data_IF_965573736159
#
_entry.id   IF_965573736159
#
_cell.length_a   1.000
_cell.length_b   1.000
_cell.length_c   1.000
_cell.angle_alpha   90.00
_cell.angle_beta   90.00
_cell.angle_gamma   90.00
#
_symmetry.space_group_name_H-M   'P 1'
#
loop_
_entity.id
_entity.type
_entity.pdbx_description
1 polymer ?
#
# COMPACT_ATOMS: atom_id res chain seq x y z
N UNK A 1 4.76 6.64 -43.63
CA UNK A 1 4.59 6.58 -42.17
C UNK A 1 3.93 6.64 -41.30
N UNK A 2 2.83 7.68 -41.40
CA UNK A 2 2.06 7.92 -40.75
C UNK A 2 1.41 6.65 -39.91
N UNK A 3 0.41 5.91 -40.74
CA UNK A 3 0.02 4.81 -40.56
C UNK A 3 0.38 3.38 -39.94
N UNK A 4 1.73 3.54 -39.73
CA UNK A 4 2.59 2.58 -39.31
C UNK A 4 2.94 3.21 -37.93
N UNK A 5 2.87 4.45 -37.24
CA UNK A 5 3.39 4.85 -36.25
C UNK A 5 1.70 5.15 -35.06
N UNK A 6 0.55 5.16 -36.07
CA UNK A 6 -0.44 4.85 -35.18
C UNK A 6 -0.57 3.52 -35.05
N UNK A 7 -0.44 2.61 -36.01
CA UNK A 7 -0.55 0.94 -35.25
C UNK A 7 0.26 0.46 -34.30
N UNK A 8 1.27 1.28 -34.72
CA UNK A 8 2.50 1.00 -33.41
C UNK A 8 1.83 1.82 -31.74
N UNK A 9 1.23 3.16 -32.10
CA UNK A 9 0.64 3.46 -30.80
C UNK A 9 -0.17 2.84 -30.29
N UNK A 10 -1.06 2.04 -31.53
CA UNK A 10 -2.57 1.36 -30.88
C UNK A 10 -1.90 0.21 -29.62
N UNK A 11 -0.78 -0.17 -30.47
CA UNK A 11 -0.24 -1.97 -29.92
C UNK A 11 0.48 -1.58 -28.32
N UNK A 12 1.02 -0.21 -27.95
CA UNK A 12 1.44 -0.06 -26.64
C UNK A 12 0.25 0.50 -26.11
N UNK A 13 -0.64 0.95 -26.49
CA UNK A 13 -1.94 1.81 -25.25
C UNK A 13 -2.37 0.51 -25.08
N UNK A 14 -3.04 -0.51 -25.63
CA UNK A 14 -3.61 -1.55 -25.58
C UNK A 14 -2.63 -2.40 -24.68
N UNK A 15 -1.38 -2.88 -24.71
CA UNK A 15 -0.43 -3.54 -24.32
C UNK A 15 -0.98 -3.05 -22.92
N UNK A 16 -0.08 -1.28 -22.49
CA UNK A 16 -0.31 -1.22 -21.28
C UNK A 16 -2.02 -1.06 -20.86
N UNK A 17 -2.69 -0.86 -21.45
CA UNK A 17 -4.37 -1.24 -20.72
C UNK A 17 -4.30 -2.26 -20.07
N UNK A 18 -3.87 -3.73 -21.04
CA UNK A 18 -3.81 -4.78 -20.85
C UNK A 18 -3.31 -5.36 -19.38
N UNK A 19 -2.20 -4.60 -19.31
CA UNK A 19 -1.12 -4.55 -18.16
C UNK A 19 -1.41 -4.46 -16.77
N UNK A 20 -2.43 -2.89 -17.24
CA UNK A 20 -3.08 -2.14 -15.59
C UNK A 20 -3.90 -2.88 -15.62
N UNK A 21 -4.83 -3.45 -16.44
CA UNK A 21 -5.98 -4.18 -15.96
C UNK A 21 -5.41 -5.54 -15.26
N UNK A 22 -4.60 -6.23 -16.03
CA UNK A 22 -4.12 -7.53 -15.20
C UNK A 22 -3.71 -6.93 -13.55
N UNK A 23 -2.85 -5.91 -13.58
CA UNK A 23 -2.29 -5.95 -12.40
C UNK A 23 -3.30 -5.33 -11.24
N UNK A 24 -4.37 -4.88 -11.83
CA UNK A 24 -5.55 -4.35 -10.99
C UNK A 24 -6.33 -5.27 -10.48
N UNK A 25 -6.86 -6.40 -11.91
CA UNK A 25 -7.17 -7.57 -10.61
C UNK A 25 -6.06 -8.67 -10.24
N UNK A 26 -5.35 -8.62 -9.99
CA UNK A 26 -4.21 -9.13 -9.61
C UNK A 26 -4.38 -8.36 -7.80
N UNK A 27 -3.88 -7.25 -8.26
CA UNK A 27 -4.03 -5.97 -6.69
C UNK A 27 -5.20 -6.88 -5.98
N UNK A 28 -6.60 -6.80 -6.36
CA UNK A 28 -7.59 -7.01 -6.53
C UNK A 28 -7.87 -8.85 -5.39
N UNK A 29 -7.33 -9.49 -5.81
CA UNK A 29 -7.40 -11.23 -5.62
C UNK A 29 -6.27 -11.13 -4.62
N UNK A 30 -5.37 -10.37 -4.60
CA UNK A 30 -4.30 -10.38 -3.36
C UNK A 30 -4.82 -9.77 -2.70
N UNK A 31 -5.44 -8.94 -2.42
CA UNK A 31 -6.07 -7.57 -1.26
C UNK A 31 -7.20 -8.56 -0.80
N UNK A 32 -7.87 -9.27 -1.16
CA UNK A 32 -8.92 -10.58 -0.67
C UNK A 32 -8.56 -11.58 -0.16
N UNK A 33 -7.11 -12.06 -0.07
CA UNK A 33 -6.78 -12.90 1.31
C UNK A 33 -5.55 -12.06 2.70
N UNK A 34 -6.27 -13.33 3.48
CA UNK A 34 -5.69 -12.60 4.65
C UNK A 34 -4.44 -12.04 5.12
N UNK A 35 -4.28 -10.96 5.57
CA UNK A 35 -2.94 -10.15 5.76
C UNK A 35 -1.78 -10.93 6.21
N UNK A 36 -0.94 -11.05 5.63
CA UNK A 36 0.94 -11.32 6.28
C UNK A 36 1.08 -10.50 7.38
N UNK A 37 0.08 -10.06 8.45
CA UNK A 37 0.59 -9.48 9.74
C UNK A 37 0.21 -9.93 10.79
N UNK A 38 0.78 -10.18 11.90
CA UNK A 38 0.08 -10.67 13.01
C UNK A 38 -1.22 -9.91 13.69
N UNK A 39 -0.45 -9.00 13.87
CA UNK A 39 -1.63 -7.70 14.47
C UNK A 39 -2.87 -7.49 13.77
N UNK A 40 -3.23 -8.13 12.36
CA UNK A 40 -4.29 -8.05 11.24
C UNK A 40 -5.49 -9.26 11.85
N UNK A 41 -5.15 -10.08 12.43
CA UNK A 41 -5.99 -10.91 12.86
C UNK A 41 -6.61 -11.86 11.56
N UNK A 42 -5.67 -11.66 10.86
CA UNK A 42 -6.65 -12.45 9.89
C UNK A 42 -7.42 -11.86 8.93
N UNK A 43 -7.54 -10.25 9.16
CA UNK A 43 -8.93 -9.50 8.11
C UNK A 43 -8.13 -9.68 6.79
N UNK A 44 -8.48 -9.12 5.53
CA UNK A 44 -7.82 -9.00 4.26
C UNK A 44 -7.69 -7.69 3.97
N UNK A 45 -6.63 -7.31 2.99
CA UNK A 45 -6.26 -5.91 2.75
C UNK A 45 -7.69 -5.17 2.46
N UNK A 46 -8.75 -5.46 1.87
CA UNK A 46 -9.83 -4.50 1.73
C UNK A 46 -10.37 -4.35 2.74
N UNK A 47 -10.75 -5.24 3.42
CA UNK A 47 -11.41 -5.30 4.85
C UNK A 47 -10.64 -4.13 5.68
N UNK A 48 -9.34 -4.13 5.70
CA UNK A 48 -8.88 -2.89 6.38
C UNK A 48 -9.22 -1.59 6.22
N UNK A 49 -8.93 -1.45 4.45
CA UNK A 49 -8.93 -0.26 3.96
C UNK A 49 -10.31 0.00 3.97
N UNK A 50 -11.31 -0.52 3.95
CA UNK A 50 -12.65 -0.32 4.46
C UNK A 50 -13.13 0.41 5.19
N UNK A 51 -12.56 -0.24 6.52
CA UNK A 51 -12.36 0.26 7.62
C UNK A 51 -11.45 1.10 8.13
N UNK A 52 -10.22 1.66 7.57
CA UNK A 52 -9.66 2.31 7.21
C UNK A 52 -10.81 4.18 6.91
N UNK A 53 -11.27 3.54 5.53
CA UNK A 53 -11.92 4.75 5.13
C UNK A 53 -12.93 5.56 5.95
N UNK A 54 -13.60 4.21 6.68
CA UNK A 54 -14.75 3.98 7.38
C UNK A 54 -14.59 5.56 8.55
N UNK A 55 -13.38 5.32 9.41
CA UNK A 55 -12.96 5.86 10.50
C UNK A 55 -12.37 7.65 9.96
N UNK A 56 -11.87 7.06 8.83
CA UNK A 56 -11.38 8.50 8.22
C UNK A 56 -12.24 9.53 8.17
N UNK A 57 -13.60 8.74 6.89
CA UNK A 57 -14.94 9.97 6.86
C UNK A 57 -15.67 10.57 8.75
N UNK A 58 -15.74 9.60 9.47
CA UNK A 58 -15.53 10.04 10.76
C UNK A 58 -15.05 11.06 11.52
N UNK A 59 -13.77 10.90 11.54
CA UNK A 59 -12.54 12.04 11.71
C UNK A 59 -12.73 13.26 11.23
N UNK A 60 -12.75 12.83 9.65
CA UNK A 60 -12.90 14.53 8.65
C UNK A 60 -14.24 14.83 9.10
N UNK A 61 -15.45 14.45 9.08
CA UNK A 61 -17.14 14.87 9.38
C UNK A 61 -16.56 15.40 10.84
N UNK A 62 -16.15 14.97 12.16
CA UNK A 62 -15.79 15.37 13.81
C UNK A 62 -14.66 16.92 13.33
N UNK A 63 -14.01 16.87 12.97
CA UNK A 63 -12.98 17.31 12.64
C UNK A 63 -13.15 19.18 11.76
N UNK A 64 -13.93 19.03 10.70
CA UNK A 64 -14.49 19.69 9.62
C UNK A 64 -15.52 20.54 10.19
N UNK A 65 -16.26 20.04 11.06
CA UNK A 65 -17.50 20.76 12.03
C UNK A 65 -17.21 21.49 12.98
N UNK A 66 -15.67 21.76 13.36
CA UNK A 66 -15.02 22.72 14.09
C UNK A 66 -14.78 24.15 13.54
N UNK A 67 -15.12 25.42 13.67
CA UNK A 67 -14.80 26.70 12.77
C UNK A 67 -13.72 26.84 12.50
N UNK A 68 -12.24 25.92 13.21
CA UNK A 68 -10.73 26.68 13.28
C UNK A 68 -10.10 25.20 11.87
N UNK A 69 -11.00 24.31 12.00
CA UNK A 69 -10.36 23.04 10.88
C UNK A 69 -10.93 23.00 9.29
N UNK A 70 -9.77 22.72 8.47
CA UNK A 70 -10.63 22.48 7.22
C UNK A 70 -10.71 21.10 6.92
N UNK A 71 -10.76 20.27 7.88
CA UNK A 71 -10.88 18.91 8.36
C UNK A 71 -9.51 18.22 8.18
N UNK A 72 -9.75 16.99 7.55
CA UNK A 72 -8.35 15.58 7.68
C UNK A 72 -7.75 15.60 6.40
N UNK A 73 -6.78 14.84 6.68
CA UNK A 73 -6.07 14.44 5.31
C UNK A 73 -6.67 12.92 4.96
N UNK A 74 -6.78 12.84 3.72
CA UNK A 74 -7.36 11.09 3.32
C UNK A 74 -5.74 10.47 2.92
N UNK A 75 -5.31 10.12 4.44
CA UNK A 75 -4.48 9.13 4.30
C UNK A 75 -4.16 8.20 3.56
N UNK A 76 -5.60 7.22 3.56
CA UNK A 76 -5.95 6.02 2.39
C UNK A 76 -5.67 6.36 1.28
N UNK A 77 -6.16 7.65 0.44
CA UNK A 77 -5.24 7.81 -0.74
C UNK A 77 -4.25 8.29 -0.66
N UNK A 78 -3.82 9.17 0.40
CA UNK A 78 -2.12 9.90 0.28
C UNK A 78 -1.02 9.01 0.03
N UNK A 79 -1.57 7.84 0.70
CA UNK A 79 -0.80 6.59 0.50
C UNK A 79 -0.31 5.58 -0.61
N UNK A 80 -1.65 5.83 -1.11
CA UNK A 80 -1.76 4.52 -2.42
C UNK A 80 -0.21 5.07 -3.32
N UNK A 81 0.15 6.51 -3.94
CA UNK A 81 1.44 6.18 -4.62
C UNK A 81 2.27 6.14 -3.79
N UNK A 82 2.76 6.62 -3.06
CA UNK A 82 3.83 6.06 -2.08
C UNK A 82 4.16 4.74 -2.16
N UNK A 83 2.95 4.68 -1.40
CA UNK A 83 3.40 2.87 -1.02
C UNK A 83 3.43 1.58 -2.35
N UNK A 84 2.76 1.83 -3.65
CA UNK A 84 3.15 1.70 -4.83
C UNK A 84 4.90 2.11 -5.01
N UNK A 85 4.96 2.72 -5.34
CA UNK A 85 6.24 3.06 -5.50
C UNK A 85 7.25 2.67 -4.47
N UNK A 86 6.84 2.70 -3.35
CA UNK A 86 7.55 1.67 -1.91
C UNK A 86 8.07 0.01 -2.48
N UNK A 87 6.74 -0.17 -2.91
CA UNK A 87 6.51 -1.55 -3.35
C UNK A 87 7.78 -2.14 -4.59
N UNK A 88 7.09 -1.04 -5.66
CA UNK A 88 8.03 -1.61 -7.04
C UNK A 88 9.50 -1.57 -6.73
N UNK A 89 10.37 -0.43 -5.72
CA UNK A 89 11.04 0.06 -5.74
C UNK A 89 12.14 -1.08 -4.38
N UNK A 90 11.34 -1.47 -3.68
CA UNK A 90 11.89 -2.77 -2.70
C UNK A 90 11.77 -3.91 -3.39
N UNK A 91 10.62 -4.06 -4.10
CA UNK A 91 10.85 -5.40 -5.15
C UNK A 91 12.07 -5.54 -6.09
N UNK A 92 12.09 -4.69 -6.43
CA UNK A 92 13.80 -4.20 -7.58
C UNK A 92 14.71 -4.08 -7.07
N UNK A 93 15.14 -3.90 -5.49
CA UNK A 93 15.87 -4.10 -4.98
C UNK A 93 15.96 -5.17 -4.52
N UNK A 94 15.48 -6.11 -3.80
CA UNK A 94 15.08 -7.35 -3.97
C UNK A 94 15.77 -8.33 -5.08
N UNK A 95 15.62 -8.31 -6.19
CA UNK A 95 15.78 -9.09 -7.29
C UNK A 95 16.71 -8.47 -8.02
N UNK A 96 17.47 -7.15 -7.55
CA UNK A 96 19.20 -6.83 -8.04
C UNK A 96 19.73 -6.22 -6.92
N UNK A 97 20.38 -6.98 -5.48
CA UNK A 97 20.93 -7.14 -4.25
C UNK A 97 22.12 -6.15 -4.24
N UNK A 98 22.70 -5.50 -5.36
CA UNK A 98 24.29 -5.21 -5.66
C UNK A 98 23.44 -3.67 -6.64
N UNK A 99 22.10 -2.87 -6.20
CA UNK A 99 22.02 -1.93 -6.77
C UNK A 99 22.56 -0.86 -5.25
N UNK A 100 22.27 0.40 -6.00
CA UNK A 100 22.27 1.48 -5.02
C UNK A 100 21.40 1.55 -4.20
N UNK A 101 20.19 1.16 -4.72
CA UNK A 101 18.78 0.63 -3.87
C UNK A 101 18.88 0.08 -2.73
N UNK A 102 18.80 -1.14 -3.21
CA UNK A 102 19.28 -1.80 -2.52
C UNK A 102 20.40 -1.88 -0.94
N UNK A 103 21.59 -1.16 -1.96
CA UNK A 103 21.95 -1.02 -0.70
C UNK A 103 21.13 0.48 0.48
N UNK A 104 20.68 1.33 -0.08
CA UNK A 104 19.76 2.36 0.66
C UNK A 104 18.86 1.54 1.43
N UNK A 105 17.75 0.97 0.96
CA UNK A 105 17.15 -0.30 2.21
C UNK A 105 17.62 -0.75 3.50
N UNK A 106 19.00 -1.43 3.09
CA UNK A 106 19.91 -1.96 4.16
C UNK A 106 20.29 -0.90 4.98
N UNK A 107 21.25 0.04 4.61
CA UNK A 107 20.91 1.67 5.33
C UNK A 107 19.95 1.86 6.25
N UNK A 108 18.91 1.95 5.91
CA UNK A 108 17.83 2.64 6.72
C UNK A 108 17.46 1.52 7.78
N UNK A 109 17.29 -0.10 7.02
CA UNK A 109 16.64 -0.99 8.21
C UNK A 109 18.27 -1.02 9.27
N UNK A 110 19.46 -0.74 8.75
CA UNK A 110 20.25 -0.18 10.35
C UNK A 110 20.14 0.58 11.12
N UNK A 111 19.95 1.67 10.25
CA UNK A 111 19.36 2.90 10.97
C UNK A 111 18.11 3.14 11.92
N UNK A 112 17.63 2.77 11.31
CA UNK A 112 16.03 3.14 11.58
C UNK A 112 15.16 2.10 11.32
N UNK A 113 15.53 0.75 12.00
CA UNK A 113 14.68 -0.13 12.15
C UNK A 113 13.82 -0.04 12.14
N UNK A 114 12.36 -0.52 11.54
CA UNK A 114 11.05 -0.67 11.41
C UNK A 114 10.68 -1.74 11.29
N UNK A 115 9.95 -2.37 12.58
CA UNK A 115 9.33 -3.95 12.54
C UNK A 115 8.23 -4.15 12.29
N UNK A 116 7.74 -3.25 11.31
CA UNK A 116 6.34 -3.52 10.66
C UNK A 116 7.16 -4.08 9.01
N UNK A 117 8.04 -3.05 8.27
CA UNK A 117 7.76 -3.29 7.50
C UNK A 117 8.83 -4.44 6.48
N UNK A 118 9.04 -5.40 5.62
CA UNK A 118 9.94 -6.49 5.66
C UNK A 118 11.43 -6.30 5.14
N UNK A 119 11.91 -7.17 5.84
CA UNK A 119 13.40 -6.96 5.57
C UNK A 119 13.94 -7.15 4.11
N UNK A 120 14.97 -6.38 3.60
CA UNK A 120 15.49 -6.88 2.13
C UNK A 120 15.91 -8.42 2.44
N UNK A 121 15.85 -8.94 1.62
CA UNK A 121 15.96 -10.37 0.78
C UNK A 121 16.59 -10.55 -0.68
N UNK A 122 17.40 -11.12 -0.89
CA UNK A 122 17.73 -11.84 -2.29
C UNK A 122 16.67 -12.47 -2.55
N UNK A 123 15.67 -12.10 -3.88
CA UNK A 123 15.17 -13.45 -4.55
C UNK A 123 14.89 -13.28 -6.13
N UNK A 124 14.73 -14.35 -6.37
CA UNK A 124 14.21 -14.44 -7.57
C UNK A 124 13.05 -14.17 -8.23
N UNK A 125 12.97 -13.80 -9.86
CA UNK A 125 11.92 -13.31 -10.32
C UNK A 125 10.58 -13.72 -10.04
N UNK A 126 9.99 -15.12 -9.71
CA UNK A 126 8.99 -15.48 -9.46
C UNK A 126 8.56 -15.11 -8.49
N UNK A 127 9.29 -14.54 -7.67
CA UNK A 127 8.94 -14.36 -5.96
C UNK A 127 8.63 -12.90 -6.01
N UNK A 128 9.45 -12.05 -7.27
CA UNK A 128 8.85 -10.13 -6.84
C UNK A 128 7.37 -9.88 -6.52
N UNK A 129 6.33 -10.75 -7.28
CA UNK A 129 5.11 -10.25 -6.65
C UNK A 129 4.25 -10.53 -5.06
N UNK A 130 5.43 -11.36 -4.37
CA UNK A 130 4.98 -11.39 -3.28
C UNK A 130 5.99 -10.80 -2.79
N UNK A 131 6.69 -10.48 -3.07
CA UNK A 131 7.51 -9.15 -2.13
C UNK A 131 7.09 -7.96 -2.60
N UNK A 132 6.78 -7.48 -4.02
CA UNK A 132 5.97 -6.34 -4.07
C UNK A 132 4.54 -6.31 -2.86
N UNK A 133 3.93 -7.24 -2.64
CA UNK A 133 2.55 -7.30 -2.06
C UNK A 133 3.07 -7.29 -0.27
N UNK A 134 3.97 -7.87 0.30
CA UNK A 134 4.45 -8.15 1.53
C UNK A 134 4.57 -6.56 1.49
N UNK A 135 5.63 -5.99 1.20
CA UNK A 135 5.74 -4.61 1.48
C UNK A 135 4.65 -3.50 1.12
N UNK A 136 3.92 -3.59 -0.18
CA UNK A 136 2.79 -3.28 -0.16
C UNK A 136 1.69 -2.57 0.94
N UNK A 137 1.40 -3.99 1.08
CA UNK A 137 0.34 -4.26 2.74
C UNK A 137 1.13 -3.89 4.18
N UNK A 138 2.62 -4.30 4.53
CA UNK A 138 3.13 -3.35 5.72
C UNK A 138 3.25 -2.34 5.59
N UNK A 139 3.69 -1.39 4.36
CA UNK A 139 3.56 -0.07 4.11
C UNK A 139 2.08 0.91 4.59
N UNK A 140 1.22 0.06 3.89
CA UNK A 140 -0.42 0.30 4.16
C UNK A 140 -0.61 0.11 5.39
N UNK A 141 -0.08 -0.65 6.61
CA UNK A 141 -0.74 -0.66 7.77
C UNK A 141 0.24 -0.32 8.57
N UNK A 142 1.42 0.04 8.64
CA UNK A 142 2.49 0.63 9.39
C UNK A 142 1.74 2.45 8.80
N UNK A 143 0.96 2.76 8.10
CA UNK A 143 1.06 4.34 7.67
C UNK A 143 -0.52 5.01 8.35
N UNK A 144 -1.28 3.81 7.82
CA UNK A 144 -2.75 3.96 8.96
C UNK A 144 -3.08 3.50 10.22
N UNK A 145 -2.12 2.64 10.52
CA UNK A 145 -2.23 1.91 11.89
C UNK A 145 -1.02 2.38 12.61
N UNK A 146 0.37 2.37 12.45
CA UNK A 146 1.58 2.39 13.17
C UNK A 146 2.02 3.68 13.25
N UNK A 147 1.83 5.06 12.10
CA UNK A 147 1.83 6.38 12.05
C UNK A 147 0.61 7.23 12.08
N UNK A 148 -0.41 6.56 12.05
CA UNK A 148 -1.89 7.84 12.37
C UNK A 148 -1.90 8.02 13.99
N UNK A 149 -1.21 7.30 14.83
CA UNK A 149 -0.85 7.70 16.50
C UNK A 149 -0.68 9.01 16.40
N UNK A 150 -0.31 10.14 15.21
CA UNK A 150 0.82 11.39 15.21
C UNK A 150 -0.10 12.10 14.80
N UNK A 151 -1.41 11.90 14.32
CA UNK A 151 -2.23 12.67 13.73
C UNK A 151 -3.60 13.68 14.55
N UNK A 152 -3.47 13.84 15.54
CA UNK A 152 -3.62 14.24 16.71
C UNK A 152 -5.39 14.38 16.38
N UNK A 153 -6.22 15.49 16.17
CA UNK A 153 -7.63 15.52 16.20
C UNK A 153 -8.04 14.80 14.94
N UNK A 154 -7.14 14.31 13.95
CA UNK A 154 -7.47 13.66 12.85
C UNK A 154 -7.02 11.99 12.78
N UNK A 155 -7.02 11.62 14.48
CA UNK A 155 -6.76 9.85 14.51
C UNK A 155 -7.75 8.87 14.27
N UNK A 156 -7.39 7.96 13.39
CA UNK A 156 -8.43 7.16 13.12
C UNK A 156 -9.10 5.88 14.21
N UNK A 157 -7.90 6.09 14.72
CA UNK A 157 -8.14 5.18 16.13
C UNK A 157 -7.85 3.49 15.95
N UNK A 158 -7.65 2.73 16.80
CA UNK A 158 -7.70 1.60 16.28
C UNK A 158 -8.37 0.83 15.08
N UNK A 159 -7.90 -0.45 14.95
CA UNK A 159 -8.66 -1.34 13.92
C UNK A 159 -9.79 -1.80 14.48
N UNK A 160 -11.24 -1.58 13.96
CA UNK A 160 -12.25 -2.36 14.41
C UNK A 160 -12.97 -3.77 13.86
N UNK A 161 -11.77 -4.04 14.77
CA UNK A 161 -11.57 -6.24 14.35
C UNK A 161 -12.86 -6.62 14.54
N UNK A 162 -14.11 -6.03 15.81
CA UNK A 162 -15.24 -6.98 16.34
C UNK A 162 -16.10 -6.54 15.10
N UNK A 163 -16.11 -5.05 14.47
CA UNK A 163 -16.76 -4.77 13.84
C UNK A 163 -16.53 -6.06 12.63
N UNK A 164 -15.77 -5.80 11.88
CA UNK A 164 -14.76 -6.55 10.47
C UNK A 164 -15.28 -8.13 11.00
N UNK A 165 -15.03 -8.76 11.32
CA UNK A 165 -15.23 -10.27 11.98
C UNK A 165 -16.53 -10.39 12.60
N UNK A 166 -16.75 -9.62 13.16
CA UNK A 166 -18.46 -10.12 13.64
C UNK A 166 -19.53 -10.42 12.90
N UNK A 167 -19.43 -9.31 11.62
CA UNK A 167 -20.04 -9.40 10.91
C UNK A 167 -20.97 -10.85 9.89
N UNK A 168 -21.65 -11.59 10.72
CA UNK A 168 -22.56 -12.89 9.89
C UNK A 168 -23.83 -11.83 10.04
#
# INVERSE_FOLDING_TARGET
MGRFLLELLKIVFVTALLLTLAFGVWLYYRGAQPMDIPEARGITFWQFIQDRWAAYRQADARVSALPQYLGCRNDVLYYLPLNLRGSFNFAYASLNPDSKLAFAFKYWEEQKPDEVLPKLREVNLSEVPDVFWSYFERAYWRALVSIDYLAAECKLGPVAFESILGGK
#
